data_IF_968187843208
#
_entry.id   IF_968187843208
#
_cell.length_a   1.000
_cell.length_b   1.000
_cell.length_c   1.000
_cell.angle_alpha   90.00
_cell.angle_beta   90.00
_cell.angle_gamma   90.00
#
_symmetry.space_group_name_H-M   'P 1'
#
loop_
_entity.id
_entity.type
_entity.pdbx_description
1 polymer ?
#
# COMPACT_ATOMS: atom_id res chain seq x y z
N UNK A 1 24.29 55.40 22.04
CA UNK A 1 24.20 56.32 20.75
C UNK A 1 23.06 55.47 20.41
N UNK A 2 21.66 56.16 20.38
CA UNK A 2 20.28 55.14 19.86
C UNK A 2 20.63 54.80 18.59
N UNK A 3 20.01 54.14 17.88
CA UNK A 3 19.60 53.73 16.76
C UNK A 3 19.57 54.79 15.85
N UNK A 4 20.02 54.70 14.41
CA UNK A 4 19.46 55.69 13.68
C UNK A 4 18.19 56.11 13.36
N UNK A 5 17.18 54.99 13.96
CA UNK A 5 15.61 55.49 13.81
C UNK A 5 14.96 55.90 15.06
N UNK A 6 15.84 55.44 16.37
CA UNK A 6 15.29 55.92 17.39
C UNK A 6 15.84 57.61 17.60
N UNK A 7 16.99 57.98 16.40
CA UNK A 7 17.14 59.48 16.74
C UNK A 7 15.93 60.33 15.89
N UNK A 8 16.18 59.65 14.50
CA UNK A 8 14.89 60.35 14.11
C UNK A 8 13.48 60.44 14.79
N UNK A 9 13.10 59.32 15.17
CA UNK A 9 12.25 58.96 15.83
C UNK A 9 11.67 60.44 16.89
N UNK A 10 12.82 60.58 17.85
CA UNK A 10 12.75 61.71 18.62
C UNK A 10 13.09 63.04 18.23
N UNK A 11 13.38 63.13 17.34
CA UNK A 11 13.30 64.77 16.23
C UNK A 11 12.63 64.95 15.62
N UNK A 12 11.77 64.27 14.79
CA UNK A 12 10.16 64.02 14.74
C UNK A 12 9.07 64.11 15.55
N UNK A 13 9.07 63.28 16.74
CA UNK A 13 7.92 63.22 17.57
C UNK A 13 7.43 64.72 17.76
N UNK A 14 7.90 66.11 18.46
CA UNK A 14 7.40 67.21 18.50
C UNK A 14 6.86 67.71 17.13
N UNK A 15 7.19 67.41 16.34
CA UNK A 15 6.47 67.47 14.68
C UNK A 15 5.00 67.17 14.32
N UNK A 16 4.74 65.89 15.45
CA UNK A 16 3.61 65.14 14.68
C UNK A 16 2.71 65.34 15.73
N UNK A 17 0.87 65.26 15.11
CA UNK A 17 0.03 65.31 15.81
C UNK A 17 -0.43 64.04 16.94
N UNK A 18 -0.51 64.75 18.32
CA UNK A 18 -0.72 63.53 19.32
C UNK A 18 -1.81 62.71 18.63
N UNK A 19 -1.34 61.11 19.09
CA UNK A 19 -2.18 60.22 18.56
C UNK A 19 -3.74 60.12 19.69
N UNK A 20 -4.77 60.42 18.68
CA UNK A 20 -5.98 59.72 19.80
C UNK A 20 -6.42 58.38 20.25
N UNK A 21 -6.71 58.20 21.47
CA UNK A 21 -7.51 57.42 22.46
C UNK A 21 -9.06 56.90 21.89
N UNK A 22 -9.52 57.98 21.20
CA UNK A 22 -11.33 58.09 20.71
C UNK A 22 -11.77 58.14 19.50
N UNK A 23 -13.38 58.09 19.37
CA UNK A 23 -13.53 58.73 17.71
C UNK A 23 -14.87 59.43 18.30
N UNK A 24 -15.79 59.75 17.18
CA UNK A 24 -16.91 60.25 17.84
C UNK A 24 -17.72 59.97 17.15
N UNK A 25 -18.82 58.83 17.96
CA UNK A 25 -19.78 58.19 17.16
C UNK A 25 -20.98 59.14 16.75
N UNK A 26 -21.54 59.00 15.41
CA UNK A 26 -22.93 59.39 14.96
C UNK A 26 -24.07 58.69 14.69
N UNK A 27 -25.30 59.00 14.63
CA UNK A 27 -26.40 58.37 14.61
C UNK A 27 -26.84 57.36 13.15
N UNK A 28 -25.22 58.02 12.05
CA UNK A 28 -25.46 57.30 10.83
C UNK A 28 -24.48 56.51 10.80
N UNK A 29 -24.17 55.82 11.76
CA UNK A 29 -23.50 54.48 11.52
C UNK A 29 -21.52 54.89 11.36
N UNK A 30 -22.02 56.13 11.55
CA UNK A 30 -20.16 56.68 11.40
C UNK A 30 -19.20 56.89 12.37
N UNK A 31 -18.30 56.76 12.39
CA UNK A 31 -16.87 57.45 13.76
C UNK A 31 -15.97 58.13 12.89
N UNK A 32 -16.06 59.19 13.54
CA UNK A 32 -15.38 60.35 13.05
C UNK A 32 -14.06 60.41 14.08
N UNK A 33 -12.73 59.96 13.42
CA UNK A 33 -11.52 60.22 13.60
C UNK A 33 -10.60 61.74 13.74
N UNK A 34 -10.93 62.26 14.24
CA UNK A 34 -10.25 64.33 13.79
C UNK A 34 -9.20 63.74 13.61
N UNK A 35 -8.06 63.01 14.18
CA UNK A 35 -6.53 62.70 13.89
C UNK A 35 -6.17 61.41 14.29
N UNK A 36 -5.05 60.93 14.03
CA UNK A 36 -4.35 59.67 14.18
C UNK A 36 -4.88 58.99 15.27
N UNK A 37 -4.91 57.83 15.15
CA UNK A 37 -5.45 56.93 16.16
C UNK A 37 -4.28 56.25 16.84
N UNK A 38 -4.37 55.68 18.24
CA UNK A 38 -3.49 55.54 18.64
C UNK A 38 -3.91 53.63 18.03
N UNK A 39 -2.73 52.67 17.94
CA UNK A 39 -2.43 51.06 17.50
C UNK A 39 -3.89 50.36 17.72
N UNK A 40 -4.51 49.97 19.12
CA UNK A 40 -5.68 49.47 19.64
C UNK A 40 -6.97 50.09 18.64
N UNK A 41 -6.97 51.27 18.50
CA UNK A 41 -8.28 51.77 18.39
C UNK A 41 -8.20 51.88 16.80
N UNK A 42 -7.19 52.27 16.11
CA UNK A 42 -7.01 52.14 14.40
C UNK A 42 -6.80 50.80 14.26
N UNK A 43 -6.70 49.58 14.98
CA UNK A 43 -6.33 48.10 14.43
C UNK A 43 -7.96 47.09 14.53
N UNK A 44 -9.01 47.90 15.87
CA UNK A 44 -10.07 47.71 15.43
C UNK A 44 -10.93 47.86 14.72
N UNK A 45 -11.30 49.41 14.67
CA UNK A 45 -11.87 50.25 13.42
C UNK A 45 -11.37 49.43 11.70
N UNK A 46 -10.79 49.50 11.59
CA UNK A 46 -9.90 48.61 10.73
C UNK A 46 -10.66 47.30 9.85
N UNK A 47 -10.68 46.44 11.16
CA UNK A 47 -11.44 45.17 10.76
C UNK A 47 -13.07 45.83 11.03
N UNK A 48 -13.55 46.70 12.00
CA UNK A 48 -15.09 46.71 12.20
C UNK A 48 -15.93 48.00 11.56
N UNK A 49 -15.07 48.29 10.68
CA UNK A 49 -15.91 49.89 10.12
C UNK A 49 -14.69 49.97 8.65
N UNK A 50 -15.44 50.55 7.50
CA UNK A 50 -14.85 50.67 6.12
C UNK A 50 -14.53 52.15 6.34
N UNK A 51 -13.61 52.24 5.78
CA UNK A 51 -13.29 53.62 5.63
C UNK A 51 -13.96 54.40 4.50
N UNK A 52 -14.66 55.68 4.57
CA UNK A 52 -15.42 56.35 3.77
C UNK A 52 -14.89 57.26 2.70
N UNK A 53 -13.82 58.31 4.10
CA UNK A 53 -13.07 59.18 3.69
C UNK A 53 -11.64 59.51 4.54
N UNK A 54 -10.68 60.05 3.94
CA UNK A 54 -9.15 60.12 4.72
C UNK A 54 -8.75 61.35 4.43
N UNK A 55 -9.85 62.12 4.91
CA UNK A 55 -9.44 64.09 4.78
C UNK A 55 -8.52 64.49 5.96
N UNK A 56 -9.04 65.76 6.14
CA UNK A 56 -8.16 65.78 7.72
C UNK A 56 -8.96 65.61 9.08
N UNK A 57 -10.11 65.02 8.36
CA UNK A 57 -10.72 63.60 9.64
C UNK A 57 -11.23 62.42 9.28
N UNK A 58 -10.91 61.28 9.68
CA UNK A 58 -10.65 59.76 8.92
C UNK A 58 -12.18 59.64 9.29
N UNK A 59 -13.06 59.31 8.42
CA UNK A 59 -14.44 58.77 8.86
C UNK A 59 -14.50 57.30 8.66
N UNK A 60 -14.96 56.49 9.58
CA UNK A 60 -14.86 55.06 9.22
C UNK A 60 -16.82 55.21 9.52
N UNK A 61 -17.21 53.71 8.57
CA UNK A 61 -18.89 53.31 8.51
C UNK A 61 -19.07 51.72 8.90
N UNK A 62 -19.51 51.55 9.57
CA UNK A 62 -20.25 50.55 10.25
C UNK A 62 -21.31 49.94 9.62
N UNK A 63 -20.67 49.10 9.21
CA UNK A 63 -21.90 48.20 7.68
C UNK A 63 -21.94 46.76 8.31
N UNK A 64 -23.56 46.15 8.26
CA UNK A 64 -23.35 44.71 8.72
C UNK A 64 -22.11 43.73 8.33
N UNK A 65 -21.27 44.27 6.45
CA UNK A 65 -19.87 43.45 6.79
C UNK A 65 -18.92 43.70 7.18
N UNK A 66 -18.94 44.90 8.00
CA UNK A 66 -17.83 45.26 8.46
C UNK A 66 -17.95 44.52 9.95
N UNK A 67 -19.20 44.82 10.35
CA UNK A 67 -19.59 44.42 11.93
C UNK A 67 -19.20 42.47 11.95
N UNK A 68 -19.78 41.85 11.23
CA UNK A 68 -19.98 40.69 10.68
C UNK A 68 -17.74 39.88 10.53
N UNK A 69 -17.60 41.12 9.50
CA UNK A 69 -15.78 40.99 9.52
C UNK A 69 -14.88 40.56 10.92
N UNK A 70 -15.69 41.74 11.91
CA UNK A 70 -14.66 41.91 13.02
C UNK A 70 -15.59 40.58 13.83
N UNK A 71 -16.59 40.27 13.49
CA UNK A 71 -17.06 38.60 14.65
C UNK A 71 -16.67 37.38 14.37
N UNK A 72 -16.28 37.67 12.37
CA UNK A 72 -15.21 36.83 11.58
C UNK A 72 -13.99 36.49 11.96
N UNK A 73 -13.29 37.70 12.59
CA UNK A 73 -11.69 37.94 13.47
C UNK A 73 -11.80 37.32 15.13
N UNK A 74 -13.26 36.52 15.41
CA UNK A 74 -13.12 36.11 17.22
C UNK A 74 -13.78 37.88 17.92
N UNK A 75 -14.12 38.79 17.60
CA UNK A 75 -14.95 39.90 18.74
C UNK A 75 -16.00 39.15 18.97
N UNK A 76 -16.18 39.48 20.20
CA UNK A 76 -17.77 39.51 20.81
C UNK A 76 -18.43 40.24 20.30
N UNK A 77 -20.11 40.19 20.18
CA UNK A 77 -20.44 41.27 20.51
C UNK A 77 -20.52 41.97 21.82
N UNK A 78 -19.90 41.72 22.66
CA UNK A 78 -19.35 42.49 23.91
C UNK A 78 -18.93 42.67 24.04
N UNK A 79 -17.60 42.58 23.54
CA UNK A 79 -16.15 42.84 23.39
C UNK A 79 -16.20 44.34 21.99
N UNK A 80 -16.97 44.36 21.29
CA UNK A 80 -17.71 45.59 20.26
C UNK A 80 -18.26 46.47 21.05
N UNK A 81 -19.12 46.07 21.84
CA UNK A 81 -19.81 47.52 22.74
C UNK A 81 -19.03 47.88 23.44
N UNK A 82 -18.27 46.93 24.20
CA UNK A 82 -17.01 47.58 25.52
C UNK A 82 -16.34 48.32 25.01
N UNK A 83 -15.72 47.99 24.21
CA UNK A 83 -14.67 48.34 23.42
C UNK A 83 -15.71 49.88 22.51
N UNK A 84 -16.11 50.02 21.92
CA UNK A 84 -16.96 51.45 21.35
C UNK A 84 -17.11 52.16 22.39
N UNK A 85 -17.81 52.02 24.03
CA UNK A 85 -17.99 52.73 25.19
C UNK A 85 -16.62 52.97 25.35
N UNK A 86 -15.59 52.22 25.66
CA UNK A 86 -14.06 52.86 25.96
C UNK A 86 -13.69 53.92 25.54
N UNK A 87 -13.83 53.55 24.00
CA UNK A 87 -12.73 55.05 23.16
C UNK A 87 -13.84 55.59 22.31
N UNK A 88 -15.23 55.84 22.76
CA UNK A 88 -15.92 56.81 22.26
C UNK A 88 -16.11 58.22 23.14
N UNK A 89 -15.83 59.59 22.67
CA UNK A 89 -16.37 60.27 23.37
C UNK A 89 -17.79 61.00 23.26
N UNK A 90 -18.64 60.65 22.16
CA UNK A 90 -20.53 60.53 22.74
C UNK A 90 -20.73 59.11 22.85
N UNK A 91 -21.83 59.24 23.63
CA UNK A 91 -22.99 57.87 23.88
C UNK A 91 -22.67 57.54 22.48
N UNK A 92 -22.68 55.23 22.78
CA UNK A 92 -23.04 54.68 21.49
C UNK A 92 -23.86 54.70 20.72
N UNK A 93 -24.63 54.79 19.39
CA UNK A 93 -25.68 55.08 19.26
C UNK A 93 -26.86 54.24 19.36
N UNK A 94 -27.33 54.32 19.18
CA UNK A 94 -28.52 53.33 19.13
C UNK A 94 -28.69 52.16 18.33
N UNK A 95 -28.84 52.81 17.03
CA UNK A 95 -28.49 51.91 15.61
C UNK A 95 -27.56 51.70 15.34
N UNK A 96 -26.48 52.00 16.14
CA UNK A 96 -24.99 50.61 15.81
C UNK A 96 -25.10 50.15 16.87
N UNK A 97 -25.71 50.26 18.07
CA UNK A 97 -26.09 49.15 19.54
C UNK A 97 -26.89 48.15 18.53
N UNK A 98 -28.06 47.80 17.45
CA UNK A 98 -29.14 47.03 17.22
C UNK A 98 -27.92 46.69 15.74
N UNK A 99 -27.33 47.17 15.29
CA UNK A 99 -26.63 46.26 14.22
C UNK A 99 -26.19 45.63 14.50
N UNK A 100 -24.74 45.52 15.66
CA UNK A 100 -23.83 44.74 16.35
C UNK A 100 -24.62 43.46 16.84
N UNK A 101 -25.83 43.93 17.62
CA UNK A 101 -26.80 42.66 18.01
C UNK A 101 -27.23 42.03 17.43
N UNK A 102 -27.56 42.64 15.91
CA UNK A 102 -28.46 41.97 14.92
C UNK A 102 -27.74 40.66 14.26
N UNK A 103 -26.54 41.31 13.64
CA UNK A 103 -25.18 40.90 13.25
C UNK A 103 -24.59 39.88 14.29
N UNK A 104 -24.30 39.70 15.66
CA UNK A 104 -23.77 39.10 15.74
C UNK A 104 -25.35 37.62 16.67
N UNK A 105 -26.39 38.02 16.06
CA UNK A 105 -27.05 37.08 16.63
C UNK A 105 -27.29 36.05 15.10
N UNK A 106 -27.18 37.10 14.02
CA UNK A 106 -27.11 35.32 13.00
C UNK A 106 -25.93 34.95 12.61
N UNK A 107 -24.95 35.79 13.44
CA UNK A 107 -23.45 35.08 12.84
C UNK A 107 -23.47 33.85 13.83
N UNK A 108 -22.76 32.83 13.24
CA UNK A 108 -22.38 31.44 13.74
C UNK A 108 -23.76 30.39 13.78
N UNK A 109 -25.16 31.05 12.67
CA UNK A 109 -25.82 29.82 12.94
C UNK A 109 -26.01 28.61 12.02
N UNK A 110 -25.27 28.89 10.85
CA UNK A 110 -24.77 28.24 9.73
C UNK A 110 -23.06 27.91 9.98
N UNK A 111 -23.19 26.56 10.17
CA UNK A 111 -21.47 25.82 10.60
C UNK A 111 -21.22 25.08 9.17
N UNK A 112 -19.90 25.17 8.96
CA UNK A 112 -19.26 24.29 7.66
C UNK A 112 -18.49 23.79 8.62
N UNK A 113 -18.36 22.14 7.93
CA UNK A 113 -16.72 21.75 8.74
C UNK A 113 -16.52 20.68 7.60
N UNK A 114 -15.53 20.35 7.32
CA UNK A 114 -14.92 19.32 6.19
C UNK A 114 -15.47 17.74 6.95
N UNK A 115 -16.35 16.91 6.03
CA UNK A 115 -16.56 15.53 5.87
C UNK A 115 -16.02 14.67 4.62
N UNK A 116 -15.08 14.16 4.51
CA UNK A 116 -14.26 13.30 4.13
C UNK A 116 -15.57 12.65 3.34
N UNK A 117 -16.77 11.68 3.82
CA UNK A 117 -17.35 10.45 4.02
C UNK A 117 -18.48 10.49 4.71
N UNK A 118 -19.41 10.06 4.40
CA UNK A 118 -20.87 10.08 5.77
C UNK A 118 -21.10 8.68 5.41
N UNK A 119 -22.24 8.42 6.57
CA UNK A 119 -22.91 6.91 6.32
C UNK A 119 -24.42 7.02 6.58
N UNK A 120 -25.19 6.88 5.71
CA UNK A 120 -26.90 6.79 5.70
C UNK A 120 -27.16 5.86 6.65
N UNK A 121 -28.49 5.42 7.04
CA UNK A 121 -29.42 4.49 7.46
C UNK A 121 -30.69 4.98 7.88
N UNK A 122 -31.53 4.05 7.50
CA UNK A 122 -32.80 4.06 7.38
C UNK A 122 -32.99 4.08 9.07
N UNK A 123 -32.62 3.14 9.71
CA UNK A 123 -32.78 3.00 11.48
C UNK A 123 -31.37 3.86 12.00
N UNK A 124 -31.67 4.49 12.97
CA UNK A 124 -30.82 5.29 13.69
C UNK A 124 -29.77 4.70 14.83
N UNK A 125 -30.97 3.89 15.63
CA UNK A 125 -29.84 2.74 16.43
C UNK A 125 -29.05 1.81 16.13
N UNK A 126 -29.00 1.63 14.64
CA UNK A 126 -27.60 1.01 14.03
C UNK A 126 -26.39 2.18 13.87
N UNK A 127 -26.73 3.12 13.95
CA UNK A 127 -25.65 5.08 14.10
C UNK A 127 -25.24 4.96 15.27
N UNK A 128 -26.28 4.66 16.57
CA UNK A 128 -25.87 4.84 17.62
C UNK A 128 -25.25 3.84 17.89
N UNK A 129 -25.28 2.38 17.57
CA UNK A 129 -24.26 1.20 18.26
C UNK A 129 -22.72 1.17 17.57
N UNK A 130 -22.72 2.08 16.14
CA UNK A 130 -21.44 2.35 15.43
C UNK A 130 -20.73 3.37 16.12
N UNK A 131 -21.21 4.48 16.90
CA UNK A 131 -20.98 5.97 17.59
C UNK A 131 -20.33 5.10 18.90
N UNK A 132 -20.96 4.00 19.52
CA UNK A 132 -20.94 3.47 21.31
C UNK A 132 -19.71 2.26 21.26
N UNK A 133 -18.89 1.75 19.73
CA UNK A 133 -17.89 0.86 19.46
C UNK A 133 -16.73 1.40 19.36
N UNK A 134 -15.91 1.41 20.45
CA UNK A 134 -14.56 1.97 20.62
C UNK A 134 -13.80 1.51 19.44
N UNK A 135 -14.12 0.61 18.35
CA UNK A 135 -13.14 0.48 17.30
C UNK A 135 -13.74 1.37 16.44
N UNK A 136 -14.71 1.97 16.52
CA UNK A 136 -14.80 3.61 15.19
C UNK A 136 -14.30 4.47 15.44
N UNK A 137 -13.80 4.73 16.88
CA UNK A 137 -12.70 5.99 17.38
C UNK A 137 -11.41 6.09 16.00
N UNK A 138 -11.20 5.43 15.52
CA UNK A 138 -9.85 5.63 14.01
C UNK A 138 -10.93 6.24 12.74
N UNK A 139 -12.35 6.61 12.65
CA UNK A 139 -13.25 6.94 11.60
C UNK A 139 -14.05 7.98 11.81
N UNK A 140 -13.29 8.49 13.56
CA UNK A 140 -13.50 10.08 13.76
C UNK A 140 -14.79 10.12 13.03
N UNK A 141 -15.92 9.75 13.69
CA UNK A 141 -17.11 9.56 13.43
C UNK A 141 -17.69 10.54 14.26
N UNK A 142 -18.91 11.44 13.54
CA UNK A 142 -19.77 12.70 14.41
C UNK A 142 -20.97 12.32 14.09
N UNK A 143 -22.29 12.44 14.74
CA UNK A 143 -23.55 12.86 13.91
C UNK A 143 -24.11 13.93 13.47
N UNK A 144 -24.52 13.83 12.48
CA UNK A 144 -24.98 15.58 11.21
C UNK A 144 -26.20 15.47 11.82
N UNK A 145 -27.04 14.43 11.49
CA UNK A 145 -28.57 13.87 11.81
C UNK A 145 -28.84 12.68 12.50
N UNK A 146 -30.32 12.45 12.82
CA UNK A 146 -30.61 11.53 13.29
C UNK A 146 -30.17 10.01 12.39
N UNK A 147 -30.20 10.21 10.93
CA UNK A 147 -29.80 9.14 9.80
C UNK A 147 -28.66 8.92 9.17
N UNK A 148 -27.50 10.31 9.43
CA UNK A 148 -26.40 10.46 8.96
C UNK A 148 -25.17 10.67 10.14
N UNK A 149 -24.35 10.21 9.96
CA UNK A 149 -23.07 10.47 9.99
C UNK A 149 -22.15 10.88 9.51
N UNK A 150 -21.27 11.61 10.02
CA UNK A 150 -19.54 12.48 8.96
C UNK A 150 -18.34 11.74 9.52
N UNK A 151 -18.03 11.37 8.76
CA UNK A 151 -16.63 10.50 9.16
C UNK A 151 -15.59 11.66 8.21
N UNK A 152 -14.63 11.82 9.30
CA UNK A 152 -13.31 12.30 8.31
C UNK A 152 -12.22 11.60 7.89
N UNK A 153 -12.54 9.84 7.74
CA UNK A 153 -11.94 8.97 7.20
C UNK A 153 -12.67 8.90 5.21
N UNK A 154 -11.71 8.65 4.56
CA UNK A 154 -12.05 8.60 3.39
C UNK A 154 -13.09 7.53 2.76
N UNK A 155 -14.01 7.64 1.80
CA UNK A 155 -15.08 6.60 1.78
C UNK A 155 -14.29 5.09 1.83
N UNK A 156 -13.35 4.47 1.32
CA UNK A 156 -12.59 3.62 1.22
C UNK A 156 -12.32 2.73 2.91
N UNK A 157 -11.33 3.95 3.50
CA UNK A 157 -11.63 3.31 4.91
C UNK A 157 -12.28 3.18 5.85
N UNK A 158 -13.51 4.27 5.61
CA UNK A 158 -14.74 4.10 6.45
C UNK A 158 -15.79 2.81 6.01
N UNK A 159 -15.62 2.13 4.54
CA UNK A 159 -16.49 1.50 4.53
C UNK A 159 -15.85 -0.65 4.95
N UNK A 160 -14.04 -0.25 4.80
CA UNK A 160 -13.74 -1.33 5.42
C UNK A 160 -13.25 -1.31 6.97
N UNK A 161 -13.57 -0.16 7.94
CA UNK A 161 -13.54 0.13 8.76
C UNK A 161 -14.67 -0.19 9.51
N UNK A 162 -15.82 -0.43 8.98
CA UNK A 162 -17.26 -0.62 9.13
C UNK A 162 -17.17 -1.81 8.60
N UNK A 163 -17.23 -2.78 7.90
CA UNK A 163 -16.61 -4.42 7.32
C UNK A 163 -16.28 -4.72 8.18
N UNK A 164 -14.96 -4.33 8.77
CA UNK A 164 -14.34 -5.02 9.74
C UNK A 164 -15.22 -5.17 11.70
N UNK A 165 -15.73 -4.33 12.00
CA UNK A 165 -16.35 -4.01 12.96
C UNK A 165 -17.74 -5.25 12.87
N UNK A 166 -18.11 -5.52 11.78
CA UNK A 166 -19.38 -6.72 11.53
C UNK A 166 -20.35 -6.03 10.67
N UNK A 167 -20.62 -4.86 10.50
CA UNK A 167 -21.54 -4.38 9.42
C UNK A 167 -21.16 -4.45 8.00
N UNK A 168 -22.45 -4.21 7.53
CA UNK A 168 -22.42 -4.66 5.57
C UNK A 168 -22.79 -3.19 5.00
N UNK A 169 -21.67 -2.71 5.05
CA UNK A 169 -22.29 -0.81 4.30
C UNK A 169 -22.39 -1.08 2.61
N UNK A 170 -23.04 -0.62 2.34
CA UNK A 170 -22.92 -0.52 0.83
C UNK A 170 -22.07 1.21 0.46
N UNK A 171 -21.24 0.66 -0.74
CA UNK A 171 -20.47 2.21 -1.45
C UNK A 171 -21.72 2.75 -2.13
N UNK A 172 -21.81 4.11 -1.96
CA UNK A 172 -22.37 4.98 -2.78
C UNK A 172 -22.30 5.75 -3.50
N UNK A 173 -22.82 6.23 -4.56
CA UNK A 173 -21.53 6.82 -5.62
C UNK A 173 -21.80 8.77 -5.20
N UNK A 174 -21.25 9.43 -6.13
CA UNK A 174 -21.61 10.91 -5.84
C UNK A 174 -23.16 11.45 -5.94
N UNK A 175 -23.68 10.89 -6.59
CA UNK A 175 -25.48 11.01 -6.66
C UNK A 175 -26.27 10.14 -5.74
N UNK A 176 -25.46 9.88 -4.95
CA UNK A 176 -26.12 8.74 -4.16
C UNK A 176 -26.37 7.46 -4.26
N UNK A 177 -26.09 7.00 -5.27
CA UNK A 177 -27.21 5.54 -5.87
C UNK A 177 -25.91 4.79 -5.41
N UNK A 178 -26.42 3.15 -5.30
CA UNK A 178 -26.22 2.51 -4.26
C UNK A 178 -24.87 1.56 -5.28
N UNK A 179 -23.58 1.93 -5.05
CA UNK A 179 -22.38 1.45 -6.02
C UNK A 179 -22.47 -0.39 -5.72
N UNK A 180 -23.00 -1.26 -6.63
CA UNK A 180 -22.81 -2.77 -6.00
C UNK A 180 -21.12 -2.85 -7.06
N UNK A 181 -20.58 -2.81 -5.76
CA UNK A 181 -18.88 -3.52 -6.27
C UNK A 181 -19.10 -4.90 -6.37
N UNK A 182 -19.54 -5.45 -7.20
CA UNK A 182 -18.70 -6.87 -7.17
C UNK A 182 -17.45 -7.22 -6.92
N UNK A 183 -17.24 -7.39 -5.74
CA UNK A 183 -16.05 -7.93 -5.18
C UNK A 183 -15.08 -8.47 -6.49
N UNK A 184 -14.10 -7.85 -7.06
CA UNK A 184 -13.59 -8.38 -8.11
C UNK A 184 -12.30 -9.74 -7.72
N UNK A 185 -13.29 -10.74 -7.86
CA UNK A 185 -12.50 -12.03 -7.48
C UNK A 185 -11.23 -11.37 -8.46
N UNK A 186 -10.16 -11.87 -7.69
CA UNK A 186 -8.79 -11.45 -8.09
C UNK A 186 -8.98 -13.15 -8.94
N UNK A 187 -9.38 -13.52 -10.36
CA UNK A 187 -9.56 -13.94 -10.89
C UNK A 187 -7.93 -14.28 -11.80
N UNK A 188 -7.33 -15.33 -11.28
CA UNK A 188 -6.02 -15.60 -12.42
C UNK A 188 -6.26 -15.08 -14.41
N UNK A 189 -5.80 -14.13 -14.58
CA UNK A 189 -5.49 -13.98 -15.94
C UNK A 189 -5.46 -15.11 -16.97
N UNK A 190 -6.49 -15.21 -18.00
CA UNK A 190 -6.17 -16.55 -18.21
C UNK A 190 -5.21 -16.43 -19.01
N UNK A 191 -4.32 -17.84 -19.29
CA UNK A 191 -2.85 -18.57 -19.36
C UNK A 191 -2.88 -17.88 -20.94
N UNK A 192 -2.38 -16.67 -21.12
CA UNK A 192 -1.89 -16.17 -22.56
C UNK A 192 -1.09 -17.59 -22.86
N UNK A 193 -1.61 -18.43 -24.39
CA UNK A 193 -0.03 -19.29 -24.83
C UNK A 193 0.78 -18.44 -25.02
N UNK A 194 2.23 -18.88 -25.12
CA UNK A 194 3.35 -18.72 -25.22
C UNK A 194 3.69 -18.01 -26.53
N UNK A 195 3.82 -17.21 -27.13
CA UNK A 195 4.40 -16.43 -28.35
C UNK A 195 5.36 -17.48 -29.52
N UNK A 196 5.17 -17.58 -30.07
CA UNK A 196 6.20 -18.51 -30.85
C UNK A 196 7.28 -17.62 -31.32
N UNK A 197 8.66 -18.19 -30.36
CA UNK A 197 9.96 -17.72 -31.00
C UNK A 197 10.33 -17.98 -32.43
N UNK A 198 10.75 -16.84 -32.89
CA UNK A 198 11.23 -16.88 -33.87
C UNK A 198 12.72 -17.92 -34.52
N UNK A 199 13.50 -18.06 -33.49
CA UNK A 199 14.38 -18.84 -33.84
C UNK A 199 14.21 -19.84 -33.14
N UNK A 200 14.22 -21.10 -33.66
CA UNK A 200 14.03 -22.61 -32.66
C UNK A 200 15.60 -22.44 -32.04
N UNK A 201 15.37 -23.78 -31.33
CA UNK A 201 16.41 -23.74 -30.76
C UNK A 201 17.65 -24.21 -31.72
N UNK A 202 19.00 -23.90 -31.41
CA UNK A 202 20.26 -24.29 -32.19
C UNK A 202 19.95 -25.74 -33.06
N UNK A 203 20.37 -25.71 -34.02
CA UNK A 203 20.51 -27.34 -34.35
C UNK A 203 21.44 -28.27 -33.24
N UNK A 204 21.18 -29.28 -33.10
CA UNK A 204 21.40 -30.53 -32.93
C UNK A 204 23.32 -30.07 -33.48
N UNK A 205 24.90 -30.63 -32.63
CA UNK A 205 25.76 -30.77 -33.34
C UNK A 205 25.21 -32.34 -33.83
N UNK A 206 26.59 -32.42 -35.11
CA UNK A 206 25.86 -33.64 -35.89
C UNK A 206 26.24 -34.90 -34.67
N UNK A 207 27.48 -34.93 -34.07
CA UNK A 207 27.78 -35.83 -33.49
C UNK A 207 26.36 -36.03 -32.32
N UNK A 208 25.73 -35.85 -32.11
CA UNK A 208 24.66 -35.94 -30.88
C UNK A 208 23.70 -36.25 -31.74
N UNK A 209 23.33 -35.90 -32.68
CA UNK A 209 22.71 -36.45 -34.05
C UNK A 209 22.85 -38.22 -34.37
N UNK A 210 24.18 -38.40 -34.81
CA UNK A 210 24.48 -39.27 -34.72
C UNK A 210 24.67 -40.49 -33.72
N UNK A 211 24.71 -40.30 -32.20
CA UNK A 211 24.44 -40.72 -31.00
C UNK A 211 22.81 -41.19 -30.72
N UNK A 212 22.00 -40.48 -31.17
CA UNK A 212 20.64 -40.20 -31.13
C UNK A 212 19.89 -41.11 -32.15
N UNK A 213 20.73 -41.45 -33.19
CA UNK A 213 20.47 -42.36 -34.35
C UNK A 213 20.80 -43.59 -34.03
N UNK A 214 21.92 -43.67 -33.63
CA UNK A 214 22.68 -45.19 -33.27
C UNK A 214 21.88 -45.70 -31.81
N UNK A 215 21.27 -45.07 -30.86
CA UNK A 215 20.67 -45.00 -29.74
C UNK A 215 19.09 -45.80 -30.43
N UNK A 216 18.55 -45.00 -31.40
CA UNK A 216 17.43 -45.12 -32.08
C UNK A 216 16.99 -46.46 -32.51
N UNK A 217 18.43 -46.99 -33.28
CA UNK A 217 18.85 -48.01 -34.10
C UNK A 217 18.87 -49.44 -33.39
N UNK A 218 19.51 -49.06 -31.89
CA UNK A 218 19.77 -50.33 -31.24
C UNK A 218 18.44 -50.47 -30.61
N UNK A 219 17.53 -49.05 -30.11
CA UNK A 219 15.93 -49.67 -29.65
C UNK A 219 15.41 -50.47 -30.64
N UNK A 220 15.73 -50.43 -32.15
CA UNK A 220 14.75 -50.73 -32.83
C UNK A 220 15.36 -52.02 -33.46
N UNK A 221 16.61 -52.64 -33.19
CA UNK A 221 17.29 -53.48 -33.01
C UNK A 221 16.96 -54.39 -31.73
N UNK A 222 16.52 -53.88 -30.66
CA UNK A 222 16.05 -54.64 -29.38
C UNK A 222 14.51 -55.03 -29.45
N UNK A 223 13.63 -54.00 -30.29
CA UNK A 223 12.61 -54.71 -30.47
C UNK A 223 12.22 -55.53 -31.29
N UNK A 224 12.90 -55.67 -32.68
CA UNK A 224 12.75 -56.74 -33.75
C UNK A 224 12.91 -57.87 -32.69
N UNK A 225 14.09 -58.28 -31.97
CA UNK A 225 14.19 -59.53 -31.80
C UNK A 225 13.23 -60.04 -30.76
N UNK A 226 12.77 -61.33 -31.05
CA UNK A 226 11.21 -62.01 -30.33
C UNK A 226 12.47 -62.55 -29.06
N UNK A 227 11.32 -62.17 -27.80
CA UNK A 227 11.67 -62.12 -26.83
C UNK A 227 11.20 -63.67 -26.00
N UNK A 228 12.19 -64.25 -26.09
CA UNK A 228 12.19 -65.79 -25.72
C UNK A 228 12.03 -65.63 -24.06
N UNK A 229 11.22 -66.61 -23.45
CA UNK A 229 10.68 -66.29 -22.06
C UNK A 229 11.40 -67.05 -21.55
N UNK A 230 12.70 -66.24 -20.52
CA UNK A 230 13.13 -67.40 -20.00
C UNK A 230 12.76 -67.70 -18.26
N UNK A 231 13.24 -68.98 -18.01
CA UNK A 231 12.69 -69.63 -16.63
C UNK A 231 13.12 -68.62 -15.29
N UNK A 232 12.24 -68.35 -14.60
CA UNK A 232 12.18 -68.03 -13.02
C UNK A 232 12.99 -69.45 -12.68
N UNK A 233 14.66 -69.69 -12.93
CA UNK A 233 15.20 -70.33 -12.28
C UNK A 233 15.67 -69.98 -10.22
N UNK A 234 15.33 -70.45 -9.42
CA UNK A 234 15.73 -70.53 -8.33
C UNK A 234 17.24 -71.10 -8.17
N UNK A 235 17.96 -70.52 -7.20
CA UNK A 235 19.07 -71.21 -6.79
C UNK A 235 20.55 -71.43 -7.39
N UNK A 236 21.24 -70.14 -7.37
CA UNK A 236 22.76 -70.78 -6.96
C UNK A 236 23.81 -70.42 -8.12
N UNK A 237 24.01 -69.39 -8.67
CA UNK A 237 25.80 -68.78 -9.12
C UNK A 237 25.33 -67.45 -9.63
N UNK A 238 25.72 -66.71 -8.46
CA UNK A 238 25.65 -64.88 -8.93
C UNK A 238 25.70 -63.99 -7.92
N UNK A 239 26.50 -64.44 -6.80
CA UNK A 239 27.13 -63.39 -5.93
C UNK A 239 27.63 -61.88 -6.16
N UNK A 240 27.54 -60.94 -6.00
CA UNK A 240 27.56 -59.59 -6.54
C UNK A 240 29.36 -59.49 -6.30
N UNK A 241 30.14 -59.09 -7.16
CA UNK A 241 31.40 -58.76 -6.93
C UNK A 241 32.01 -58.05 -5.88
N UNK A 242 32.18 -58.40 -4.89
CA UNK A 242 32.76 -57.73 -3.58
C UNK A 242 34.13 -56.44 -4.16
N UNK A 243 33.87 -55.61 -4.71
CA UNK A 243 34.90 -54.51 -4.85
C UNK A 243 35.34 -54.07 -3.94
N UNK A 244 36.28 -53.47 -3.25
CA UNK A 244 36.59 -51.91 -2.07
C UNK A 244 36.00 -50.77 -2.84
N UNK A 245 35.75 -49.79 -2.36
CA UNK A 245 34.89 -48.82 -2.23
C UNK A 245 35.69 -47.99 -3.19
N UNK A 246 37.10 -47.84 -3.56
CA UNK A 246 38.22 -47.08 -4.15
C UNK A 246 38.07 -48.07 -5.74
N UNK A 247 37.84 -48.70 -5.62
CA UNK A 247 37.52 -49.68 -6.91
C UNK A 247 36.34 -49.75 -8.13
N UNK A 248 35.52 -49.87 -6.81
CA UNK A 248 34.02 -49.15 -7.54
C UNK A 248 33.96 -47.70 -8.19
N UNK A 249 34.50 -47.07 -7.59
CA UNK A 249 34.20 -45.30 -7.84
C UNK A 249 35.60 -45.40 -8.97
N UNK A 250 36.16 -46.20 -9.01
CA UNK A 250 37.44 -46.22 -10.33
C UNK A 250 36.57 -46.65 -11.38
N UNK A 251 35.59 -48.10 -11.07
CA UNK A 251 35.28 -48.63 -12.24
C UNK A 251 34.03 -47.66 -13.09
N UNK A 252 33.20 -47.54 -12.10
CA UNK A 252 32.04 -46.64 -12.40
C UNK A 252 32.73 -45.34 -13.30
N UNK A 253 33.84 -44.33 -12.78
CA UNK A 253 34.31 -43.50 -13.52
C UNK A 253 34.80 -43.60 -14.95
N UNK A 254 35.62 -45.11 -14.95
CA UNK A 254 35.91 -45.75 -16.10
C UNK A 254 34.72 -45.81 -17.02
N UNK A 255 33.53 -46.37 -16.74
CA UNK A 255 32.52 -46.89 -17.32
C UNK A 255 31.37 -45.17 -17.57
N UNK A 256 31.72 -44.03 -17.04
CA UNK A 256 31.25 -42.99 -17.56
C UNK A 256 31.99 -42.45 -19.03
N UNK A 257 33.39 -43.12 -18.75
CA UNK A 257 34.49 -42.75 -20.06
C UNK A 257 33.85 -43.42 -21.23
N UNK A 258 33.55 -44.57 -20.94
CA UNK A 258 33.78 -45.52 -21.81
C UNK A 258 32.21 -45.95 -22.60
N UNK A 259 31.60 -45.31 -21.57
CA UNK A 259 30.13 -45.92 -22.07
C UNK A 259 29.32 -47.13 -21.61
N UNK A 260 30.42 -48.06 -20.86
CA UNK A 260 30.21 -49.62 -20.52
C UNK A 260 28.90 -49.47 -19.40
N UNK A 261 28.43 -50.82 -19.49
CA UNK A 261 27.37 -51.21 -19.17
C UNK A 261 27.74 -52.20 -18.00
N UNK A 262 27.03 -51.50 -16.20
CA UNK A 262 27.71 -52.17 -15.17
C UNK A 262 26.80 -53.11 -14.50
N UNK A 263 26.90 -54.12 -14.04
CA UNK A 263 26.54 -54.93 -13.03
C UNK A 263 26.87 -54.54 -11.54
N UNK A 264 25.78 -54.37 -10.91
CA UNK A 264 26.25 -53.68 -9.79
C UNK A 264 25.02 -54.62 -8.62
N UNK A 265 25.82 -54.71 -7.68
CA UNK A 265 24.68 -55.14 -6.25
C UNK A 265 24.78 -54.09 -5.37
N UNK A 266 23.45 -54.09 -4.94
CA UNK A 266 22.98 -52.95 -4.52
C UNK A 266 22.20 -53.21 -3.11
N UNK A 267 22.50 -52.28 -1.97
CA UNK A 267 21.04 -52.68 -0.81
C UNK A 267 20.30 -51.37 -1.00
N UNK A 268 18.95 -51.15 -0.78
CA UNK A 268 17.97 -50.32 -0.36
C UNK A 268 17.75 -49.60 0.83
N UNK A 269 17.20 -49.09 1.38
CA UNK A 269 17.30 -48.12 2.13
C UNK A 269 16.84 -49.10 3.45
N UNK A 270 15.61 -50.15 3.36
CA UNK A 270 15.07 -50.94 3.75
C UNK A 270 16.22 -52.14 3.93
N UNK A 271 17.67 -52.02 3.75
CA UNK A 271 18.11 -53.04 3.74
C UNK A 271 18.24 -54.12 2.69
N UNK A 272 17.53 -54.80 1.92
CA UNK A 272 17.21 -55.59 1.23
C UNK A 272 18.38 -55.25 -0.03
N UNK A 273 19.12 -56.67 -0.13
CA UNK A 273 19.99 -56.66 -1.36
C UNK A 273 19.31 -57.17 -2.58
N UNK A 274 19.70 -56.47 -3.79
CA UNK A 274 19.22 -56.17 -4.99
C UNK A 274 20.34 -56.46 -6.21
N UNK A 275 19.91 -56.45 -7.54
CA UNK A 275 20.92 -56.74 -8.64
C UNK A 275 20.65 -55.76 -9.58
N UNK A 276 21.53 -55.30 -10.10
CA UNK A 276 20.89 -53.76 -11.25
C UNK A 276 22.00 -54.00 -12.25
N UNK A 277 21.54 -53.86 -13.59
CA UNK A 277 22.46 -53.76 -14.98
C UNK A 277 22.20 -51.99 -14.96
N UNK A 278 23.42 -51.13 -14.96
CA UNK A 278 23.25 -49.77 -14.72
C UNK A 278 23.88 -49.29 -16.00
N UNK A 279 23.89 -48.22 -16.52
CA UNK A 279 24.55 -47.51 -17.92
C UNK A 279 25.18 -46.10 -16.93
N UNK A 280 25.90 -46.03 -16.37
CA UNK A 280 26.58 -44.97 -15.76
C UNK A 280 26.81 -43.72 -16.29
N UNK A 281 26.02 -42.45 -16.18
CA UNK A 281 26.06 -40.93 -16.79
C UNK A 281 26.98 -40.36 -16.29
N UNK A 282 26.82 -40.13 -14.97
CA UNK A 282 27.88 -39.30 -14.41
C UNK A 282 28.17 -40.12 -12.95
N UNK A 283 29.59 -38.98 -12.29
CA UNK A 283 29.87 -39.75 -11.24
C UNK A 283 30.16 -38.33 -10.36
N UNK A 284 29.87 -38.24 -8.84
CA UNK A 284 30.27 -36.65 -8.23
C UNK A 284 29.47 -37.15 -6.52
N UNK A 285 30.20 -36.44 -6.25
CA UNK A 285 29.85 -36.52 -4.63
C UNK A 285 29.15 -37.46 -4.15
N UNK A 286 29.89 -38.49 -4.26
CA UNK A 286 29.18 -40.13 -4.01
C UNK A 286 27.85 -40.55 -4.52
N UNK A 287 27.86 -39.76 -5.25
CA UNK A 287 26.73 -40.69 -6.48
C UNK A 287 26.51 -40.98 -7.20
N UNK A 288 26.29 -42.22 -7.92
CA UNK A 288 26.18 -41.96 -9.43
C UNK A 288 24.96 -42.13 -9.94
N UNK A 289 24.56 -41.37 -10.94
CA UNK A 289 23.38 -41.05 -11.84
C UNK A 289 23.64 -42.12 -13.17
N UNK A 290 22.78 -42.99 -13.19
CA UNK A 290 22.59 -44.22 -14.47
C UNK A 290 21.59 -44.08 -14.71
N UNK A 291 21.56 -44.85 -15.93
CA UNK A 291 20.54 -45.33 -16.40
C UNK A 291 20.40 -47.17 -16.05
N UNK A 292 19.22 -47.51 -15.33
CA UNK A 292 18.70 -48.71 -14.40
C UNK A 292 18.26 -49.43 -16.08
N UNK A 293 18.81 -50.27 -16.78
CA UNK A 293 18.23 -51.40 -17.51
C UNK A 293 16.71 -52.38 -16.47
N UNK A 294 17.11 -52.69 -15.68
CA UNK A 294 16.16 -53.20 -14.95
C UNK A 294 15.14 -52.61 -14.58
N UNK A 295 14.91 -51.19 -14.55
CA UNK A 295 13.61 -50.56 -14.07
C UNK A 295 13.51 -49.38 -15.01
N UNK A 296 13.68 -49.63 -16.41
CA UNK A 296 13.61 -48.92 -17.73
C UNK A 296 13.73 -47.24 -17.12
N UNK A 297 14.13 -46.41 -16.53
CA UNK A 297 14.17 -45.61 -16.17
C UNK A 297 15.85 -45.01 -15.13
N UNK A 298 16.00 -43.47 -15.53
CA UNK A 298 17.47 -43.16 -14.79
C UNK A 298 17.25 -42.30 -13.19
N UNK A 299 17.81 -43.52 -12.79
CA UNK A 299 18.68 -43.06 -11.20
C UNK A 299 19.33 -42.89 -10.30
N UNK A 300 19.85 -42.23 -9.46
CA UNK A 300 20.60 -41.64 -8.43
C UNK A 300 21.14 -42.80 -7.54
N UNK A 301 21.97 -43.29 -7.51
CA UNK A 301 22.48 -44.34 -6.50
C UNK A 301 24.06 -43.98 -5.67
N UNK A 302 23.79 -44.18 -4.66
CA UNK A 302 24.69 -44.02 -3.10
C UNK A 302 25.54 -45.07 -3.75
N UNK A 303 26.78 -44.20 -3.92
CA UNK A 303 28.12 -45.72 -4.05
C UNK A 303 28.35 -46.06 -2.75
N UNK A 304 28.44 -45.72 -1.30
CA UNK A 304 28.23 -46.07 -0.48
C UNK A 304 27.67 -47.84 0.27
N UNK A 305 26.07 -47.43 -1.01
CA UNK A 305 25.70 -48.67 -0.70
C UNK A 305 25.60 -49.71 -2.25
N UNK A 306 26.41 -49.38 -2.47
CA UNK A 306 27.11 -50.24 -3.91
C UNK A 306 27.90 -50.94 -3.52
N UNK A 307 27.68 -52.75 -3.09
CA UNK A 307 27.94 -53.58 -2.48
C UNK A 307 29.37 -54.22 -3.25
N UNK A 308 29.09 -53.92 -4.79
CA UNK A 308 30.19 -54.55 -5.77
C UNK A 308 29.85 -54.15 -7.15
N UNK A 309 30.48 -53.74 -7.92
CA UNK A 309 31.03 -53.55 -9.58
C UNK A 309 31.21 -54.94 -10.56
N UNK A 310 31.10 -55.22 -11.73
CA UNK A 310 31.66 -55.85 -12.63
C UNK A 310 31.16 -55.30 -13.58
N UNK A 311 32.11 -54.82 -14.77
CA UNK A 311 31.84 -55.08 -16.44
C UNK A 311 30.67 -56.06 -16.39
N UNK A 312 30.29 -55.64 -17.72
CA UNK A 312 29.13 -56.48 -18.29
C UNK A 312 30.21 -56.55 -19.71
N UNK A 313 30.48 -57.85 -19.65
CA UNK A 313 31.28 -57.99 -21.18
C UNK A 313 29.81 -58.09 -22.48
N UNK A 314 30.48 -57.18 -23.44
CA UNK A 314 29.69 -57.48 -24.42
C UNK A 314 29.49 -58.41 -25.19
N UNK A 315 28.55 -59.01 -25.87
CA UNK A 315 27.67 -60.55 -25.97
C UNK A 315 28.22 -60.22 -27.52
N UNK A 316 29.41 -60.78 -28.30
CA UNK A 316 29.79 -60.57 -29.60
C UNK A 316 28.90 -61.03 -30.69
N UNK A 317 28.44 -60.57 -31.35
CA UNK A 317 27.47 -60.46 -32.50
C UNK A 317 26.39 -60.92 -32.73
#
# INVERSE_FOLDING_TARGET
MGAPAERAARALAPLLPEPLDHVLLQADLTAVAPGPLLRPLAALLSVAADIESRGGATVYRFTPGSVRRALDAGQSASDLHAFLKNHSRTPVPQPLTYLIDDVARRHGHLRVGAASAYVRSDDDAVLDEILADRRSANLRLRRLAPTVLAAQADPATLLDGLRTMGFAPAAESAEGDVLITRAHAHRTPARTAPAPVPDGPAQPAPALLDAAVRAIRAGDLAATVERKPLPQDTSGTGAPPRTTAAETLATMQAAVLTGSTLWIGYVNAEGSASQRVIAPVRVEGGFVTAYDHTADEVRTYPLHRVTGVAELADDPA
#
